data_IF_256901248245
#
_entry.id   IF_256901248245
#
_cell.length_a   1.000
_cell.length_b   1.000
_cell.length_c   1.000
_cell.angle_alpha   90.00
_cell.angle_beta   90.00
_cell.angle_gamma   90.00
#
_symmetry.space_group_name_H-M   'P 1'
#
loop_
_entity.id
_entity.type
_entity.pdbx_description
1 polymer ?
#
# COMPACT_ATOMS: atom_id res chain seq x y z
N UNK A 1 17.93 66.47 66.93
CA UNK A 1 19.07 66.35 65.61
C UNK A 1 18.28 65.13 65.11
N UNK A 2 17.83 65.47 63.48
CA UNK A 2 17.05 63.98 62.65
C UNK A 2 17.59 62.88 62.31
N UNK A 3 17.25 61.66 62.47
CA UNK A 3 17.73 60.83 61.60
C UNK A 3 16.08 60.35 61.10
N UNK A 4 15.82 60.41 59.42
CA UNK A 4 14.89 59.83 58.68
C UNK A 4 15.36 58.38 58.29
N UNK A 5 14.53 57.43 58.61
CA UNK A 5 14.88 56.16 57.72
C UNK A 5 14.28 55.88 56.74
N UNK A 6 14.77 56.15 55.25
CA UNK A 6 14.05 55.67 54.17
C UNK A 6 13.76 54.36 53.93
N UNK A 7 12.78 53.59 53.75
CA UNK A 7 12.19 52.23 53.53
C UNK A 7 12.02 52.53 51.83
N UNK A 8 13.14 51.61 51.39
CA UNK A 8 13.19 51.45 49.64
C UNK A 8 12.53 50.30 49.44
N UNK A 9 11.45 50.04 48.46
CA UNK A 9 10.43 48.93 48.89
C UNK A 9 11.13 48.07 46.93
N UNK A 10 12.21 47.11 47.09
CA UNK A 10 12.86 46.80 45.47
C UNK A 10 11.59 46.05 45.44
N UNK A 11 10.56 46.37 44.42
CA UNK A 11 10.05 45.54 43.39
C UNK A 11 10.50 44.68 42.76
N UNK A 12 10.92 43.27 43.10
CA UNK A 12 11.73 42.47 41.97
C UNK A 12 11.08 41.79 40.91
N UNK A 13 10.78 42.33 40.01
CA UNK A 13 10.27 41.96 38.59
C UNK A 13 10.98 40.38 37.88
N UNK A 14 10.76 39.33 38.45
CA UNK A 14 11.10 38.22 38.26
C UNK A 14 9.99 37.86 36.94
N UNK A 15 11.36 38.02 35.11
CA UNK A 15 10.82 37.53 34.57
C UNK A 15 10.61 35.89 34.51
N UNK A 16 9.55 35.49 34.45
CA UNK A 16 9.03 33.73 34.25
C UNK A 16 9.25 33.44 32.87
N UNK A 17 9.83 32.64 32.54
CA UNK A 17 10.43 32.29 30.90
C UNK A 17 9.55 31.04 31.26
N UNK A 18 8.11 31.25 31.07
CA UNK A 18 7.64 29.63 30.80
C UNK A 18 8.03 29.23 29.50
N UNK A 19 8.38 28.12 29.55
CA UNK A 19 9.18 26.92 28.26
C UNK A 19 7.82 27.13 27.63
N UNK A 20 7.81 27.61 26.26
CA UNK A 20 6.68 27.21 25.33
C UNK A 20 7.05 25.36 25.08
N UNK A 21 6.64 24.97 25.70
CA UNK A 21 6.33 23.33 25.35
C UNK A 21 5.09 23.22 24.06
N UNK A 22 5.99 23.40 22.82
CA UNK A 22 5.52 22.69 21.60
C UNK A 22 5.17 21.60 22.07
N UNK A 23 3.79 21.07 22.18
CA UNK A 23 3.18 19.12 22.07
C UNK A 23 3.44 19.21 20.75
N UNK A 24 4.72 18.15 20.59
CA UNK A 24 4.52 17.59 19.17
C UNK A 24 3.23 17.10 18.88
N UNK A 25 2.70 17.79 17.58
CA UNK A 25 1.13 16.95 17.46
C UNK A 25 1.91 15.36 16.86
N UNK A 26 0.31 14.90 17.27
CA UNK A 26 0.19 13.40 17.29
C UNK A 26 -0.40 13.58 15.69
N UNK A 27 0.53 13.02 14.72
CA UNK A 27 0.78 13.09 13.30
C UNK A 27 -0.59 11.55 12.74
N UNK A 28 -0.08 10.20 14.01
CA UNK A 28 -1.29 8.93 14.31
C UNK A 28 -2.91 9.38 14.26
N UNK A 29 -3.10 10.45 14.44
CA UNK A 29 -4.47 10.89 14.85
C UNK A 29 -5.03 11.51 13.53
N UNK A 30 -4.14 11.99 12.84
CA UNK A 30 -5.22 12.99 11.81
C UNK A 30 -5.51 12.77 10.81
N UNK A 31 -6.43 13.01 9.98
CA UNK A 31 -7.87 12.62 9.41
C UNK A 31 -7.83 13.27 8.24
N UNK A 32 -7.78 12.51 7.09
CA UNK A 32 -7.80 12.95 5.33
C UNK A 32 -9.59 13.54 5.35
N UNK A 33 -9.52 14.69 5.00
CA UNK A 33 -10.98 15.63 4.81
C UNK A 33 -11.71 14.75 3.42
N UNK A 34 -12.56 14.85 3.28
CA UNK A 34 -13.03 14.39 1.54
C UNK A 34 -11.92 15.76 0.44
N UNK A 35 -11.95 15.55 -0.69
CA UNK A 35 -10.83 16.24 -1.51
C UNK A 35 -9.63 16.65 -0.92
N UNK A 36 -9.48 15.55 -0.13
CA UNK A 36 -7.53 15.98 0.19
C UNK A 36 -6.98 14.92 -0.34
N UNK A 37 -6.92 14.58 -1.58
CA UNK A 37 -6.00 14.09 -2.72
C UNK A 37 -6.60 12.19 -2.42
N UNK A 38 -5.63 11.65 -3.21
CA UNK A 38 -6.08 10.47 -3.57
C UNK A 38 -6.49 9.24 -2.40
N UNK A 39 -5.80 9.53 -1.20
CA UNK A 39 -6.13 9.16 0.30
C UNK A 39 -6.89 9.27 0.25
N UNK A 40 -7.78 10.09 0.34
CA UNK A 40 -8.79 10.63 0.74
C UNK A 40 -10.78 10.23 0.31
N UNK A 41 -10.08 9.52 -0.96
CA UNK A 41 -11.82 8.71 -1.56
C UNK A 41 -12.71 8.83 -1.00
N UNK A 42 -13.77 9.43 -1.31
CA UNK A 42 -15.20 9.33 -1.15
C UNK A 42 -15.63 10.38 0.18
N UNK A 43 -15.53 10.17 1.18
CA UNK A 43 -16.19 11.04 2.55
C UNK A 43 -14.51 11.48 3.23
N UNK A 44 -13.69 11.25 2.64
CA UNK A 44 -12.28 11.30 3.36
C UNK A 44 -11.67 9.91 3.73
N UNK A 45 -10.69 10.12 4.89
CA UNK A 45 -10.07 8.94 5.75
C UNK A 45 -9.78 9.74 6.80
N UNK A 46 -10.90 8.58 7.67
CA UNK A 46 -10.29 8.97 9.41
C UNK A 46 -9.42 7.91 9.65
N UNK A 47 -9.04 6.41 9.52
CA UNK A 47 -8.35 5.81 9.78
C UNK A 47 -9.15 5.37 11.28
N UNK A 48 -7.74 5.23 12.09
CA UNK A 48 -7.82 4.55 13.47
C UNK A 48 -8.13 5.81 14.42
N UNK A 49 -8.26 7.26 13.67
CA UNK A 49 -8.13 8.20 14.67
C UNK A 49 -8.53 8.30 15.99
N UNK A 50 -10.29 7.59 15.85
CA UNK A 50 -10.82 7.21 17.17
C UNK A 50 -10.37 6.33 18.51
N UNK A 51 -8.93 5.87 18.01
CA UNK A 51 -8.60 4.59 18.96
C UNK A 51 -8.76 5.01 20.61
N UNK A 52 -8.79 4.30 20.80
CA UNK A 52 -9.05 4.50 22.61
C UNK A 52 -7.56 4.12 22.80
N UNK A 53 -6.75 4.26 24.05
CA UNK A 53 -5.58 3.91 24.01
C UNK A 53 -5.12 2.47 24.66
N UNK A 54 -6.12 1.88 24.65
CA UNK A 54 -5.72 0.26 24.82
C UNK A 54 -5.85 -0.39 23.26
N UNK A 55 -6.18 0.37 22.06
CA UNK A 55 -5.95 0.17 20.96
C UNK A 55 -4.64 1.17 20.00
N UNK A 56 -3.74 1.66 20.88
CA UNK A 56 -2.47 1.85 20.18
C UNK A 56 -1.32 1.02 20.69
N UNK A 57 -1.22 0.11 20.50
CA UNK A 57 -0.19 -0.92 20.64
C UNK A 57 1.12 -0.22 20.18
N UNK A 58 2.26 -0.48 20.67
CA UNK A 58 3.69 -0.43 19.80
C UNK A 58 4.03 -1.71 19.25
N UNK A 59 4.28 -2.58 18.41
CA UNK A 59 5.11 -3.70 18.12
C UNK A 59 6.27 -3.60 17.67
N UNK A 60 7.02 -4.78 17.37
CA UNK A 60 8.06 -5.06 17.20
C UNK A 60 8.61 -6.50 16.27
N UNK A 61 7.40 -7.05 16.39
CA UNK A 61 7.54 -8.58 15.83
C UNK A 61 5.89 -8.95 15.11
N UNK A 62 6.29 -9.42 13.89
CA UNK A 62 5.25 -10.12 13.23
C UNK A 62 3.93 -10.82 14.32
N UNK A 63 4.16 -11.37 15.21
CA UNK A 63 3.17 -12.33 16.36
C UNK A 63 2.43 -10.98 16.68
N UNK A 64 3.43 -10.13 17.46
CA UNK A 64 2.74 -8.84 17.81
C UNK A 64 1.46 -7.91 16.97
N UNK A 65 2.17 -7.60 15.67
CA UNK A 65 1.27 -7.08 14.49
C UNK A 65 -0.12 -8.15 14.33
N UNK A 66 0.44 -8.95 14.39
CA UNK A 66 -1.14 -9.88 13.69
C UNK A 66 -1.75 -10.17 15.20
N UNK A 67 -1.47 -9.73 16.27
CA UNK A 67 -2.16 -9.53 17.29
C UNK A 67 -3.11 -8.45 17.84
N UNK A 68 -2.16 -7.54 17.40
CA UNK A 68 -2.81 -5.67 17.08
C UNK A 68 -3.77 -6.20 16.07
N UNK A 69 -3.80 -6.74 14.82
CA UNK A 69 -4.83 -6.33 13.77
C UNK A 69 -6.05 -7.31 14.37
N UNK A 70 -6.37 -7.94 15.23
CA UNK A 70 -7.29 -8.51 15.67
C UNK A 70 -8.27 -9.19 14.68
N UNK A 71 -7.91 -10.30 13.68
CA UNK A 71 -8.73 -10.74 12.64
C UNK A 71 -9.59 -9.60 11.85
N UNK A 72 -8.86 -8.68 11.94
CA UNK A 72 -9.69 -7.52 11.11
C UNK A 72 -10.93 -7.13 11.58
N UNK A 73 -10.73 -6.80 12.80
CA UNK A 73 -12.02 -5.98 14.01
C UNK A 73 -11.66 -4.65 13.55
N UNK A 74 -13.19 -4.28 13.22
CA UNK A 74 -13.89 -2.98 12.45
C UNK A 74 -13.61 -2.10 14.06
N UNK A 75 -12.69 -2.39 15.25
CA UNK A 75 -12.66 -1.48 16.57
C UNK A 75 -11.39 -0.65 16.01
N UNK A 76 -11.71 0.72 16.03
CA UNK A 76 -10.47 1.54 15.82
C UNK A 76 -9.43 1.72 16.27
N UNK A 77 -8.05 1.61 15.61
CA UNK A 77 -6.74 1.11 16.20
C UNK A 77 -6.17 1.76 15.46
N UNK A 78 -4.77 1.94 16.25
CA UNK A 78 -3.23 2.89 15.78
C UNK A 78 -2.17 2.00 16.12
N UNK A 79 -1.70 1.12 15.10
CA UNK A 79 -0.23 0.59 15.13
C UNK A 79 1.01 0.82 15.13
N UNK A 80 1.58 1.40 16.60
CA UNK A 80 3.15 1.84 16.24
C UNK A 80 3.72 0.50 15.92
N UNK A 81 4.72 0.95 14.86
CA UNK A 81 5.83 -0.06 14.87
C UNK A 81 7.10 0.17 14.90
N UNK A 82 7.60 -0.18 15.92
CA UNK A 82 9.06 0.30 16.50
C UNK A 82 10.19 -0.54 15.93
N UNK A 83 10.94 -0.52 14.93
CA UNK A 83 12.32 -0.52 14.22
C UNK A 83 11.19 -1.50 13.03
N UNK A 84 11.75 -2.92 12.41
CA UNK A 84 11.46 -3.92 11.48
C UNK A 84 10.58 -4.85 11.92
N UNK A 85 9.84 -4.84 11.66
CA UNK A 85 8.88 -5.97 11.07
C UNK A 85 9.29 -7.32 10.17
N UNK A 86 9.58 -8.64 10.45
CA UNK A 86 10.21 -9.76 9.89
C UNK A 86 9.03 -9.92 9.46
N UNK A 87 8.59 -10.31 7.96
CA UNK A 87 6.90 -10.67 7.56
C UNK A 87 7.70 -12.01 6.94
N UNK A 88 8.96 -12.77 6.72
CA UNK A 88 8.96 -13.34 6.19
C UNK A 88 9.58 -14.76 7.75
N UNK A 89 8.51 -14.96 9.01
CA UNK A 89 8.21 -15.64 9.92
C UNK A 89 7.21 -15.85 10.32
N UNK A 90 6.74 -17.37 10.31
CA UNK A 90 5.68 -18.30 10.46
C UNK A 90 4.79 -17.28 11.98
N UNK A 91 4.01 -18.37 12.29
CA UNK A 91 3.06 -18.12 13.98
C UNK A 91 3.92 -18.32 14.98
N UNK A 92 5.04 -19.33 14.77
CA UNK A 92 5.96 -19.24 16.23
C UNK A 92 7.04 -18.53 16.17
N UNK A 93 7.31 -18.08 15.08
CA UNK A 93 8.70 -17.31 14.97
C UNK A 93 9.52 -17.63 14.18
N UNK A 94 9.49 -18.53 13.11
CA UNK A 94 10.42 -19.55 12.76
C UNK A 94 10.35 -18.41 11.48
N UNK A 95 12.10 -18.73 10.73
CA UNK A 95 11.92 -18.00 9.55
C UNK A 95 11.85 -18.74 8.29
N UNK A 96 10.37 -18.07 7.56
CA UNK A 96 10.49 -18.71 6.22
C UNK A 96 11.36 -18.43 5.38
N UNK A 97 11.43 -19.81 4.81
CA UNK A 97 12.56 -19.56 3.55
C UNK A 97 11.70 -19.43 2.05
N UNK A 98 12.37 -19.48 1.35
CA UNK A 98 11.58 -19.62 -0.58
C UNK A 98 10.87 -20.78 -0.77
N UNK A 99 10.86 -22.28 0.31
CA UNK A 99 10.29 -23.14 -0.06
C UNK A 99 8.84 -23.21 0.30
N UNK A 100 8.70 -22.25 1.82
CA UNK A 100 7.78 -22.19 2.39
C UNK A 100 6.71 -21.35 1.40
N UNK A 101 7.35 -20.39 0.91
CA UNK A 101 6.34 -19.53 -0.25
C UNK A 101 6.45 -19.85 -1.57
N UNK A 102 7.23 -21.04 -1.74
CA UNK A 102 6.96 -21.64 -3.23
C UNK A 102 5.63 -22.65 -3.37
N UNK A 103 4.57 -22.21 -3.03
CA UNK A 103 3.63 -22.46 -3.47
C UNK A 103 2.52 -21.61 -4.03
N UNK A 104 3.46 -21.43 -5.24
CA UNK A 104 3.21 -20.70 -6.14
C UNK A 104 1.79 -21.38 -7.49
N UNK A 105 1.60 -22.59 -7.48
CA UNK A 105 1.02 -23.07 -8.63
C UNK A 105 -0.48 -23.02 -8.28
N UNK A 106 -1.06 -22.22 -7.79
CA UNK A 106 -1.83 -21.83 -7.79
C UNK A 106 -2.69 -20.64 -8.15
N UNK A 107 -1.65 -20.06 -9.07
CA UNK A 107 -2.02 -18.25 -9.47
C UNK A 107 -2.94 -18.64 -10.69
N UNK A 108 -4.03 -17.95 -10.60
CA UNK A 108 -5.30 -17.88 -11.52
C UNK A 108 -5.96 -16.33 -12.04
N UNK A 109 -5.01 -15.68 -12.72
CA UNK A 109 -4.99 -14.85 -13.53
C UNK A 109 -5.33 -14.34 -14.41
N UNK A 110 -6.66 -13.43 -14.52
CA UNK A 110 -7.28 -13.13 -15.37
C UNK A 110 -7.25 -11.45 -15.36
N UNK A 111 -6.53 -11.28 -16.91
CA UNK A 111 -6.35 -10.05 -17.70
C UNK A 111 -6.55 -9.57 -18.38
N UNK A 112 -7.25 -8.11 -18.45
CA UNK A 112 -8.17 -7.86 -19.91
C UNK A 112 -7.68 -6.70 -19.99
N UNK A 113 -7.37 -5.91 -20.86
CA UNK A 113 -7.21 -4.99 -21.43
C UNK A 113 -6.28 -4.11 -21.15
N UNK A 114 -4.89 -4.62 -21.03
CA UNK A 114 -4.01 -4.06 -20.42
C UNK A 114 -2.92 -3.48 -21.90
N UNK A 115 -1.95 -2.39 -21.39
CA UNK A 115 -1.52 -1.95 -22.17
C UNK A 115 0.27 -1.60 -21.88
N UNK A 116 1.03 -1.94 -22.57
CA UNK A 116 2.43 -1.83 -22.17
C UNK A 116 3.15 -1.29 -22.93
N UNK A 117 3.88 -0.27 -22.84
CA UNK A 117 5.07 0.75 -23.18
C UNK A 117 6.91 -0.09 -22.93
N UNK A 118 6.78 -0.56 -23.46
CA UNK A 118 8.55 -0.50 -23.36
C UNK A 118 9.65 -0.02 -24.39
N UNK A 119 10.86 0.05 -23.76
CA UNK A 119 12.00 -0.03 -24.92
C UNK A 119 12.33 -1.12 -25.43
N UNK A 120 13.07 -0.74 -27.13
CA UNK A 120 13.19 -2.21 -28.23
C UNK A 120 13.58 -3.02 -27.29
N UNK A 121 14.76 -3.49 -26.12
CA UNK A 121 15.13 -4.47 -25.99
C UNK A 121 14.48 -5.86 -25.07
N UNK A 122 12.89 -5.10 -25.19
CA UNK A 122 11.75 -5.95 -24.17
C UNK A 122 10.98 -6.16 -25.23
N UNK A 123 10.83 -7.70 -25.33
CA UNK A 123 10.19 -8.74 -26.01
C UNK A 123 8.72 -8.02 -25.53
N UNK A 124 7.91 -8.99 -26.48
CA UNK A 124 6.08 -9.30 -25.73
C UNK A 124 6.57 -10.56 -25.30
N UNK A 125 7.19 -11.44 -24.94
CA UNK A 125 7.57 -12.76 -24.55
C UNK A 125 8.27 -12.31 -23.38
N UNK A 126 8.93 -11.61 -23.00
CA UNK A 126 9.01 -11.29 -21.68
C UNK A 126 8.35 -10.81 -20.58
N UNK A 127 6.84 -10.20 -21.21
CA UNK A 127 5.66 -9.78 -20.38
C UNK A 127 5.43 -10.80 -19.57
N UNK A 128 5.58 -12.36 -19.63
CA UNK A 128 4.87 -13.35 -18.96
C UNK A 128 5.68 -13.95 -18.25
N UNK A 129 6.27 -14.22 -16.99
CA UNK A 129 7.37 -14.87 -16.41
C UNK A 129 6.19 -15.82 -15.54
N UNK A 130 6.93 -17.30 -15.49
CA UNK A 130 6.43 -18.21 -14.89
C UNK A 130 7.31 -18.76 -14.32
N UNK A 131 6.43 -19.87 -12.62
CA UNK A 131 7.18 -20.02 -11.97
C UNK A 131 6.33 -21.37 -11.44
N UNK A 132 6.01 -22.12 -12.15
CA UNK A 132 4.92 -23.39 -11.93
C UNK A 132 3.65 -22.95 -12.15
N UNK A 133 3.44 -21.75 -13.06
CA UNK A 133 1.66 -21.34 -13.42
C UNK A 133 1.46 -22.30 -14.38
N UNK A 134 -0.37 -22.35 -14.43
CA UNK A 134 -0.74 -23.64 -15.15
C UNK A 134 -1.71 -23.26 -16.31
N UNK A 135 -2.33 -21.46 -15.96
CA UNK A 135 -3.37 -21.03 -16.32
C UNK A 135 -2.92 -19.43 -16.70
N UNK A 136 -3.53 -18.95 -17.83
CA UNK A 136 -3.58 -17.62 -17.81
C UNK A 136 -4.40 -16.97 -18.85
N UNK A 137 -5.41 -16.47 -18.28
CA UNK A 137 -6.53 -15.51 -18.88
C UNK A 137 -6.14 -14.23 -19.33
N UNK A 138 -5.84 -13.95 -20.56
CA UNK A 138 -5.67 -12.82 -21.21
C UNK A 138 -6.74 -12.50 -22.24
N UNK A 139 -6.84 -11.34 -22.55
CA UNK A 139 -7.32 -10.27 -23.69
C UNK A 139 -7.33 -8.96 -24.09
N UNK A 140 -7.50 -8.80 -25.17
CA UNK A 140 -7.34 -7.31 -25.71
C UNK A 140 -5.99 -6.49 -24.83
N UNK A 141 -5.30 -7.08 -24.54
CA UNK A 141 -3.68 -6.69 -24.82
C UNK A 141 -3.04 -5.96 -25.58
N UNK A 142 -2.17 -4.90 -25.42
CA UNK A 142 -1.67 -3.69 -26.22
C UNK A 142 -0.12 -4.47 -25.52
N UNK A 143 0.69 -4.16 -26.90
CA UNK A 143 2.35 -3.84 -26.90
C UNK A 143 2.82 -3.01 -27.63
N UNK A 144 3.53 -1.71 -26.91
CA UNK A 144 3.45 -0.25 -27.91
C UNK A 144 2.87 -0.09 -28.44
N UNK A 145 1.94 0.01 -28.69
CA UNK A 145 0.15 -0.16 -29.23
C UNK A 145 -0.51 -1.23 -30.15
N UNK A 146 0.02 -2.18 -30.39
CA UNK A 146 0.11 -3.37 -30.76
C UNK A 146 -0.54 -4.33 -30.35
N UNK A 147 -2.04 -5.03 -30.90
CA UNK A 147 -2.48 -6.37 -30.28
C UNK A 147 -1.76 -7.52 -30.31
N UNK A 148 -1.54 -8.07 -29.38
CA UNK A 148 -0.98 -9.12 -28.50
C UNK A 148 -1.49 -10.57 -28.02
N UNK A 149 -1.27 -11.81 -27.77
CA UNK A 149 -1.61 -12.69 -27.82
C UNK A 149 -0.68 -13.12 -26.75
N UNK A 150 -0.76 -12.71 -25.67
CA UNK A 150 0.98 -12.89 -24.61
C UNK A 150 0.48 -14.49 -24.15
N UNK A 151 -0.72 -15.63 -24.17
CA UNK A 151 -0.62 -16.95 -24.31
C UNK A 151 -0.15 -17.53 -25.45
N UNK A 152 -0.23 -17.33 -26.48
CA UNK A 152 0.02 -17.98 -27.88
C UNK A 152 1.58 -17.30 -27.51
N UNK A 153 1.91 -16.54 -27.52
CA UNK A 153 3.48 -15.81 -27.05
C UNK A 153 4.25 -16.90 -26.67
N UNK A 154 4.00 -16.78 -25.54
CA UNK A 154 4.15 -17.28 -24.08
C UNK A 154 4.54 -19.02 -24.45
N UNK A 155 3.08 -19.54 -24.59
CA UNK A 155 3.42 -20.89 -25.07
C UNK A 155 4.60 -21.96 -26.52
N UNK A 156 4.34 -20.59 -27.03
CA UNK A 156 5.34 -20.78 -28.80
C UNK A 156 6.73 -20.89 -27.98
N UNK A 157 6.81 -19.51 -26.93
CA UNK A 157 8.65 -19.32 -26.96
C UNK A 157 9.31 -20.34 -25.60
N UNK A 158 8.06 -20.76 -24.97
CA UNK A 158 8.79 -21.50 -24.05
C UNK A 158 7.92 -23.43 -24.38
N UNK A 159 7.47 -23.93 -25.38
CA UNK A 159 7.53 -25.00 -25.98
C UNK A 159 8.68 -25.93 -26.01
N UNK A 160 8.37 -27.50 -25.26
CA UNK A 160 9.78 -28.15 -24.48
C UNK A 160 10.39 -27.77 -23.47
N UNK A 161 10.22 -26.35 -22.99
CA UNK A 161 11.11 -26.36 -21.49
C UNK A 161 10.09 -26.06 -20.48
N UNK A 162 8.26 -25.76 -20.83
CA UNK A 162 7.48 -25.95 -19.95
C UNK A 162 6.34 -26.85 -20.20
N UNK A 163 5.40 -26.87 -19.32
CA UNK A 163 3.88 -27.36 -20.42
C UNK A 163 3.66 -25.95 -20.57
N UNK A 164 2.45 -26.11 -21.69
CA UNK A 164 1.44 -25.45 -22.01
C UNK A 164 0.57 -25.04 -20.92
N UNK A 165 0.00 -23.81 -21.44
CA UNK A 165 -0.93 -22.97 -20.22
C UNK A 165 -2.28 -23.00 -21.18
N UNK A 166 -3.15 -22.89 -20.33
CA UNK A 166 -4.37 -23.01 -20.69
C UNK A 166 -5.08 -21.39 -20.02
N UNK A 167 -5.99 -21.22 -21.30
CA UNK A 167 -6.76 -19.92 -21.14
C UNK A 167 -7.73 -20.06 -19.60
N UNK A 168 -8.07 -20.98 -19.19
CA UNK A 168 -9.28 -21.24 -18.36
C UNK A 168 -8.43 -21.37 -17.18
N UNK A 169 -9.00 -20.23 -16.49
CA UNK A 169 -8.69 -20.14 -15.01
C UNK A 169 -8.85 -20.66 -13.76
N UNK A 170 -10.05 -20.94 -13.96
CA UNK A 170 -11.21 -21.77 -13.05
C UNK A 170 -11.67 -20.94 -12.64
N UNK A 171 -12.21 -19.37 -12.75
CA UNK A 171 -13.22 -18.15 -12.36
C UNK A 171 -13.24 -17.04 -13.10
N UNK A 172 -14.03 -15.93 -12.88
CA UNK A 172 -13.97 -14.72 -13.74
C UNK A 172 -14.60 -13.83 -13.22
N UNK A 173 -13.95 -12.48 -13.03
CA UNK A 173 -14.12 -11.53 -12.19
C UNK A 173 -15.33 -10.98 -11.83
N UNK A 174 -16.15 -10.76 -10.90
CA UNK A 174 -17.89 -10.28 -11.17
C UNK A 174 -17.61 -8.74 -10.28
N UNK A 175 -16.28 -8.49 -9.79
CA UNK A 175 -17.05 -6.98 -8.65
C UNK A 175 -16.00 -6.04 -9.57
N UNK A 176 -16.51 -5.54 -10.77
CA UNK A 176 -15.74 -4.50 -11.22
C UNK A 176 -16.90 -3.66 -11.20
N UNK A 177 -16.77 -2.33 -12.07
CA UNK A 177 -17.25 -1.38 -13.05
C UNK A 177 -16.80 -1.35 -14.16
N UNK A 178 -17.24 -0.45 -15.45
CA UNK A 178 -16.81 -0.54 -16.36
C UNK A 178 -15.51 -0.67 -17.12
N UNK A 179 -15.41 -1.60 -17.88
CA UNK A 179 -13.79 -2.10 -17.72
C UNK A 179 -13.89 -1.61 -19.54
N UNK A 180 -12.60 -0.43 -19.59
CA UNK A 180 -11.92 0.13 -20.69
C UNK A 180 -11.16 -0.34 -21.66
N UNK A 181 -11.36 -0.24 -22.70
CA UNK A 181 -10.60 -0.82 -24.00
C UNK A 181 -8.65 -0.50 -23.53
N UNK A 182 -7.74 -1.07 -23.70
CA UNK A 182 -6.15 -1.16 -23.40
C UNK A 182 -6.30 0.52 -23.71
N UNK A 183 -6.10 0.49 -25.13
CA UNK A 183 -5.86 2.25 -25.77
C UNK A 183 -6.42 3.13 -24.66
N UNK A 184 -7.71 2.78 -24.24
CA UNK A 184 -8.70 4.31 -23.11
C UNK A 184 -7.89 4.18 -22.07
N UNK A 185 -7.84 3.26 -21.27
CA UNK A 185 -7.14 2.55 -20.03
C UNK A 185 -5.91 3.51 -20.21
N UNK A 186 -4.69 3.21 -21.25
CA UNK A 186 -3.43 3.52 -21.06
C UNK A 186 -3.57 5.32 -21.42
N UNK A 187 -4.67 6.21 -22.15
CA UNK A 187 -4.21 7.26 -22.22
C UNK A 187 -4.84 7.97 -20.63
N UNK A 188 -6.20 7.11 -20.71
CA UNK A 188 -6.77 8.15 -18.88
C UNK A 188 -5.97 7.53 -17.95
N UNK A 189 -5.18 7.03 -17.86
CA UNK A 189 -4.35 6.47 -16.76
C UNK A 189 -2.91 7.16 -16.94
N UNK A 190 -2.56 7.48 -17.97
CA UNK A 190 -1.33 8.84 -18.41
C UNK A 190 -1.41 10.33 -17.31
N UNK A 191 -3.25 10.08 -17.62
CA UNK A 191 -3.31 11.90 -17.47
C UNK A 191 -3.97 11.94 -16.19
N UNK A 192 -4.75 10.84 -15.27
CA UNK A 192 -5.52 11.16 -14.09
C UNK A 192 -4.76 10.28 -12.85
N UNK A 193 -3.88 9.29 -13.50
CA UNK A 193 -3.29 8.42 -12.26
C UNK A 193 -1.96 9.41 -12.02
N UNK A 194 -1.71 9.08 -10.35
CA UNK A 194 -0.51 9.88 -9.55
C UNK A 194 -1.59 10.94 -8.76
N UNK A 195 -0.45 11.46 -7.71
CA UNK A 195 -0.55 12.51 -6.57
C UNK A 195 -0.84 14.03 -7.57
N UNK A 196 -2.30 14.33 -6.80
CA UNK A 196 -2.46 16.05 -7.75
C UNK A 196 -3.07 15.65 -8.72
N UNK A 197 -3.41 14.55 -9.32
CA UNK A 197 -4.17 14.63 -10.83
C UNK A 197 -5.86 14.90 -10.74
N UNK A 198 -6.24 14.00 -9.33
CA UNK A 198 -7.71 14.39 -9.63
C UNK A 198 -8.06 15.81 -8.55
N UNK A 199 -9.31 16.06 -9.27
CA UNK A 199 -9.72 17.62 -9.34
C UNK A 199 -9.98 17.50 -7.60
#
# INVERSE_FOLDING_TARGET
MRLRQIVVTGVALGTLCVPAHAEARDLSRDTLAADDGWAAYGTGTTGGSAADDAHVPTVTDRAGLLRALDGGSDTPKIIKIAGTIDADTDADGHHLDCADYATFTESAIYAENNAFHTPGHVEAADLVKSWNGTALHQTGTLFNGWPVDLLAIHNAYNSGSERDRTADVGWTPTLHQKIDSAAAADREVARGAGAGRTP
#
